data_IF_316633649335
#
_entry.id   IF_316633649335
#
_cell.length_a   1.000
_cell.length_b   1.000
_cell.length_c   1.000
_cell.angle_alpha   90.00
_cell.angle_beta   90.00
_cell.angle_gamma   90.00
#
_symmetry.space_group_name_H-M   'P 1'
#
loop_
_entity.id
_entity.type
_entity.pdbx_description
1 polymer ?
#
# COMPACT_ATOMS: atom_id res chain seq x y z
N UNK A 1 4.81 3.01 3.87
CA UNK A 1 5.77 2.04 5.05
C UNK A 1 6.96 1.87 4.65
N UNK A 2 8.26 1.25 5.50
CA UNK A 2 9.32 1.28 4.94
C UNK A 2 9.88 -0.04 5.74
N UNK A 3 9.97 -1.07 5.08
CA UNK A 3 10.98 -2.61 5.77
C UNK A 3 11.91 -1.85 5.21
N UNK A 4 13.16 -2.93 5.48
CA UNK A 4 14.96 -2.95 5.13
C UNK A 4 15.34 -2.55 4.31
N UNK A 5 14.79 -2.21 3.15
CA UNK A 5 15.50 -1.51 2.10
C UNK A 5 14.48 -0.49 1.21
N UNK A 6 13.56 -1.24 1.07
CA UNK A 6 12.32 -0.37 0.49
C UNK A 6 11.32 0.10 0.92
N UNK A 7 10.51 0.92 0.30
CA UNK A 7 8.86 1.64 0.83
C UNK A 7 8.02 0.61 -0.05
N UNK A 8 6.71 0.85 0.67
CA UNK A 8 5.37 0.22 0.19
C UNK A 8 4.43 0.39 0.44
N UNK A 9 3.09 0.57 -0.05
CA UNK A 9 2.16 0.87 0.55
C UNK A 9 1.67 0.56 1.92
N UNK A 10 0.60 0.66 3.25
CA UNK A 10 0.62 0.00 4.62
C UNK A 10 -0.80 -0.97 3.49
N UNK A 11 -0.88 -1.76 4.11
CA UNK A 11 -2.23 -2.98 4.09
C UNK A 11 -1.83 -4.13 4.11
N UNK A 12 -2.31 -4.75 3.77
CA UNK A 12 -2.46 -7.03 4.18
C UNK A 12 -3.02 -7.45 3.78
N UNK A 13 -3.02 -8.84 3.82
CA UNK A 13 -4.11 -10.36 3.15
C UNK A 13 -5.40 -9.79 3.65
N UNK A 14 -6.45 -9.96 2.89
CA UNK A 14 -8.03 -10.24 2.61
C UNK A 14 -7.90 -11.67 3.66
N UNK A 15 -8.87 -11.72 4.60
CA UNK A 15 -9.45 -12.77 5.58
C UNK A 15 -10.35 -13.16 4.78
N UNK A 16 -10.60 -14.95 4.50
CA UNK A 16 -11.77 -15.41 3.82
C UNK A 16 -13.18 -15.28 4.53
N UNK A 17 -14.24 -14.26 3.50
CA UNK A 17 -15.42 -13.89 4.15
C UNK A 17 -14.95 -12.75 3.98
N UNK A 18 -14.24 -11.47 3.77
CA UNK A 18 -13.77 -10.38 4.09
C UNK A 18 -13.71 -9.38 2.70
N UNK A 19 -14.59 -8.19 2.61
CA UNK A 19 -14.26 -7.75 1.31
C UNK A 19 -13.07 -6.52 1.67
N UNK A 20 -12.33 -6.40 0.57
CA UNK A 20 -11.24 -5.88 0.42
C UNK A 20 -11.11 -4.15 1.04
N UNK A 21 -12.24 -3.93 1.28
CA UNK A 21 -12.11 -2.64 2.18
C UNK A 21 -12.25 -2.66 3.26
N UNK A 22 -13.31 -3.77 3.79
CA UNK A 22 -12.90 -3.92 5.40
C UNK A 22 -11.46 -4.55 5.75
N UNK A 23 -10.65 -5.23 5.08
CA UNK A 23 -9.29 -5.72 5.50
C UNK A 23 -8.29 -4.49 4.92
N UNK A 24 -8.79 -3.71 4.26
CA UNK A 24 -8.12 -2.60 4.47
C UNK A 24 -8.16 -1.65 5.70
N UNK A 25 -9.23 -1.45 6.03
CA UNK A 25 -9.33 -0.40 6.93
C UNK A 25 -9.30 -1.21 8.36
N UNK A 26 -9.37 -2.60 8.55
CA UNK A 26 -8.91 -3.52 9.63
C UNK A 26 -7.11 -3.26 9.90
N UNK A 27 -6.35 -3.52 8.68
CA UNK A 27 -5.05 -3.71 8.85
C UNK A 27 -4.75 -2.09 9.16
N UNK A 28 -4.68 -1.00 8.44
CA UNK A 28 -4.66 0.48 8.69
C UNK A 28 -5.04 0.69 10.10
N UNK A 29 -6.13 -0.16 11.12
CA UNK A 29 -5.98 -0.01 12.31
C UNK A 29 -5.11 -0.73 13.09
N UNK A 30 -4.81 -2.11 12.54
CA UNK A 30 -3.58 -3.00 13.28
C UNK A 30 -2.31 -1.80 13.37
N UNK A 31 -1.77 -1.86 11.75
CA UNK A 31 -0.28 -1.69 11.77
C UNK A 31 -0.30 0.75 12.48
N UNK A 32 -1.11 1.24 11.88
CA UNK A 32 -1.42 2.44 12.02
C UNK A 32 -1.87 3.26 13.35
N UNK A 33 -2.31 2.73 14.09
CA UNK A 33 -3.88 2.52 14.62
C UNK A 33 -5.00 3.67 14.48
N UNK A 34 -5.05 3.60 13.07
CA UNK A 34 -5.97 4.86 12.71
C UNK A 34 -6.93 4.60 12.52
N UNK A 35 -8.32 5.43 12.49
CA UNK A 35 -9.33 5.45 12.16
C UNK A 35 -9.09 5.56 10.16
N UNK A 36 -10.17 5.04 9.74
CA UNK A 36 -9.94 5.04 8.06
C UNK A 36 -11.20 5.11 7.30
N UNK A 37 -11.50 6.01 6.23
CA UNK A 37 -12.76 5.74 5.56
C UNK A 37 -11.94 5.49 4.11
N UNK A 38 -12.45 4.21 3.54
CA UNK A 38 -11.82 3.38 2.51
C UNK A 38 -12.79 4.32 1.20
N UNK A 39 -11.66 4.79 0.28
CA UNK A 39 -12.68 5.07 -0.53
C UNK A 39 -13.05 4.46 -2.03
N UNK A 40 -12.96 4.99 -3.50
CA UNK A 40 -12.74 4.08 -4.47
C UNK A 40 -11.74 2.97 -4.39
N UNK A 41 -11.75 1.68 -5.16
CA UNK A 41 -10.42 1.19 -6.27
C UNK A 41 -9.72 2.25 -7.20
N UNK A 42 -8.31 2.31 -6.89
CA UNK A 42 -8.31 3.10 -7.94
C UNK A 42 -7.10 2.26 -8.92
N UNK A 43 -6.86 1.09 -8.88
CA UNK A 43 -5.86 0.33 -9.69
C UNK A 43 -5.99 -1.02 -9.42
N UNK A 44 -5.35 -2.09 -9.79
CA UNK A 44 -5.06 -3.45 -9.69
C UNK A 44 -3.56 -3.69 -9.95
N UNK A 45 -2.96 -3.66 -9.04
CA UNK A 45 -0.79 -4.07 -8.84
C UNK A 45 -1.14 -5.88 -9.34
N UNK A 46 -0.90 -6.34 -10.16
CA UNK A 46 -0.34 -7.92 -9.85
C UNK A 46 0.85 -7.78 -10.18
N UNK A 47 1.48 -8.68 -9.16
CA UNK A 47 3.01 -8.72 -8.51
C UNK A 47 3.65 -10.05 -8.69
N UNK A 48 5.02 -10.61 -9.20
CA UNK A 48 5.22 -11.28 -9.00
C UNK A 48 6.87 -11.23 -8.72
N UNK A 49 7.46 -12.02 -7.14
CA UNK A 49 8.64 -11.80 -6.54
C UNK A 49 9.38 -12.63 -5.98
N UNK A 50 10.94 -12.54 -5.71
CA UNK A 50 11.54 -13.53 -5.05
C UNK A 50 11.75 -13.19 -3.64
N UNK A 51 11.65 -13.55 -2.50
CA UNK A 51 11.72 -13.45 -1.25
C UNK A 51 11.90 -15.08 -0.90
N UNK A 52 13.46 -14.82 -0.22
CA UNK A 52 14.21 -15.75 0.84
C UNK A 52 14.14 -17.21 -0.17
N UNK A 53 14.21 -17.16 -0.95
CA UNK A 53 14.69 -18.29 -2.22
C UNK A 53 12.95 -18.89 -2.56
N UNK A 54 11.93 -18.26 -1.86
CA UNK A 54 10.36 -18.32 -2.61
C UNK A 54 10.32 -17.53 -3.69
N UNK A 55 8.99 -17.68 -4.53
CA UNK A 55 8.48 -17.15 -5.29
C UNK A 55 7.35 -16.86 -4.94
N UNK A 56 6.98 -15.74 -4.60
CA UNK A 56 5.86 -14.50 -4.25
C UNK A 56 4.83 -14.50 -5.79
N UNK A 57 3.67 -14.63 -5.33
CA UNK A 57 2.45 -14.12 -6.43
C UNK A 57 1.41 -13.13 -5.37
N UNK A 58 1.14 -12.26 -5.74
CA UNK A 58 0.14 -11.68 -5.17
C UNK A 58 -0.84 -10.63 -6.19
N UNK A 59 -1.99 -10.27 -5.24
CA UNK A 59 -2.82 -9.21 -6.45
C UNK A 59 -3.32 -8.30 -5.35
N UNK A 60 -2.34 -7.14 -5.90
CA UNK A 60 -3.24 -5.70 -4.82
C UNK A 60 -4.19 -5.00 -4.96
N UNK A 61 -5.09 -4.51 -4.65
CA UNK A 61 -5.88 -3.72 -4.26
C UNK A 61 -5.69 -2.80 -4.37
N UNK A 62 -5.66 -1.23 -4.72
CA UNK A 62 -5.22 -0.27 -4.60
C UNK A 62 -6.84 0.68 -3.95
N UNK A 63 -6.25 1.67 -3.21
CA UNK A 63 -7.42 2.57 -2.88
C UNK A 63 -7.13 3.63 -2.71
N UNK A 64 -7.93 4.62 -2.84
CA UNK A 64 -7.82 5.80 -2.25
C UNK A 64 -8.60 5.86 -0.64
N UNK A 65 -7.98 6.58 0.00
CA UNK A 65 -8.34 6.24 2.22
C UNK A 65 -7.90 7.85 2.38
N UNK A 66 -8.98 7.81 3.32
CA UNK A 66 -8.60 9.38 4.13
C UNK A 66 -8.63 8.52 5.51
N UNK A 67 -7.57 8.86 6.06
CA UNK A 67 -7.44 8.81 7.56
C UNK A 67 -7.69 9.61 8.05
N UNK A 68 -7.91 9.09 9.26
CA UNK A 68 -7.84 9.99 10.37
C UNK A 68 -6.09 10.23 11.18
N UNK A 69 -6.19 10.59 12.74
CA UNK A 69 -4.81 10.55 13.41
C UNK A 69 -3.93 9.39 12.77
N UNK A 70 -2.99 9.85 12.78
CA UNK A 70 -2.09 8.37 12.39
C UNK A 70 -0.88 7.74 14.00
N UNK A 71 -0.88 7.00 14.22
CA UNK A 71 0.63 6.93 15.43
C UNK A 71 1.47 6.08 14.35
N UNK A 72 2.62 7.19 14.17
CA UNK A 72 3.90 6.73 13.17
C UNK A 72 5.05 5.78 13.89
N UNK A 73 5.08 5.60 14.83
CA UNK A 73 5.55 4.55 16.13
C UNK A 73 5.02 2.82 15.51
N UNK A 74 4.08 2.73 14.81
CA UNK A 74 3.20 1.21 14.54
C UNK A 74 2.76 0.88 15.94
N UNK A 75 2.49 -0.27 15.40
CA UNK A 75 2.18 -1.50 16.62
C UNK A 75 3.01 -2.44 16.33
N UNK A 76 3.65 -2.76 15.43
CA UNK A 76 4.83 -3.99 14.88
C UNK A 76 6.29 -3.03 14.87
N UNK A 77 7.17 -4.05 15.49
CA UNK A 77 8.41 -3.43 16.03
C UNK A 77 9.32 -3.16 14.61
N UNK A 78 8.90 -3.75 13.68
CA UNK A 78 9.45 -3.84 12.17
C UNK A 78 9.59 -3.05 11.33
N UNK A 79 8.32 -2.56 11.31
CA UNK A 79 7.92 -1.29 9.93
C UNK A 79 8.02 -0.86 10.65
N UNK A 80 8.64 0.99 9.56
CA UNK A 80 8.69 2.39 9.97
C UNK A 80 7.62 3.04 9.00
N UNK A 81 6.60 4.32 9.99
CA UNK A 81 5.96 4.58 9.13
C UNK A 81 5.79 5.79 8.96
N UNK A 82 5.95 6.79 7.30
CA UNK A 82 6.26 8.01 7.14
C UNK A 82 5.50 8.59 6.35
N UNK A 83 5.36 9.59 6.38
CA UNK A 83 4.09 10.75 5.39
C UNK A 83 5.37 11.49 4.58
N UNK A 84 4.79 10.69 3.36
CA UNK A 84 5.59 11.67 2.14
C UNK A 84 4.73 12.09 1.32
N UNK A 85 5.46 13.77 0.97
CA UNK A 85 4.35 14.23 -0.17
C UNK A 85 4.72 13.43 -1.58
N UNK A 86 4.31 14.13 -2.71
CA UNK A 86 4.04 14.05 -3.70
C UNK A 86 5.63 13.97 -4.59
N UNK A 87 6.34 14.89 -3.88
CA UNK A 87 7.55 15.26 -4.25
C UNK A 87 8.62 14.29 -3.46
N UNK A 88 8.59 14.18 -1.85
CA UNK A 88 8.98 13.16 -1.56
C UNK A 88 8.99 11.79 -2.19
N UNK A 89 8.07 11.09 -2.13
CA UNK A 89 7.43 10.01 -2.89
C UNK A 89 8.08 9.53 -4.08
N UNK A 90 8.65 10.81 -5.13
CA UNK A 90 8.82 10.39 -6.20
C UNK A 90 10.36 10.07 -6.01
N UNK A 91 11.12 9.86 -4.68
CA UNK A 91 12.93 10.06 -4.72
C UNK A 91 12.94 8.72 -3.87
N UNK A 92 12.02 8.01 -3.06
CA UNK A 92 11.95 6.78 -2.14
C UNK A 92 12.00 5.28 -3.51
N UNK A 93 12.70 4.71 -2.81
CA UNK A 93 13.09 3.65 -3.34
C UNK A 93 11.53 2.45 -3.01
N UNK A 94 10.52 2.67 -3.79
CA UNK A 94 9.34 1.74 -3.47
C UNK A 94 9.14 0.97 -4.53
N UNK A 95 8.73 -0.43 -4.06
CA UNK A 95 8.53 -1.81 -4.74
C UNK A 95 6.55 -1.63 -4.59
N UNK A 96 6.36 -2.32 -6.17
CA UNK A 96 6.57 -2.93 -7.12
C UNK A 96 7.20 -1.15 -7.58
N UNK A 97 8.22 -1.28 -8.40
CA UNK A 97 8.52 -0.11 -9.83
C UNK A 97 7.08 0.54 -10.63
N UNK A 98 6.79 -0.23 -10.90
CA UNK A 98 5.70 -0.01 -12.24
C UNK A 98 4.56 0.28 -11.07
N UNK A 99 3.91 0.22 -9.86
CA UNK A 99 3.20 0.64 -9.28
C UNK A 99 3.58 1.91 -8.59
N UNK A 100 4.80 2.19 -8.06
CA UNK A 100 5.06 3.45 -8.08
C UNK A 100 5.10 4.40 -9.28
N UNK A 101 5.08 4.36 -10.53
CA UNK A 101 4.87 4.67 -11.60
C UNK A 101 3.30 5.12 -11.95
N UNK A 102 3.04 4.09 -11.82
CA UNK A 102 1.20 3.62 -11.79
C UNK A 102 0.61 5.39 -10.80
N UNK A 103 1.10 4.94 -9.97
CA UNK A 103 0.52 5.75 -8.84
C UNK A 103 0.89 7.55 -9.31
N UNK A 104 2.45 7.47 -9.11
CA UNK A 104 2.50 9.31 -9.95
C UNK A 104 1.72 9.58 -11.08
N UNK A 105 1.42 8.59 -11.86
CA UNK A 105 0.39 8.81 -13.27
C UNK A 105 -0.61 9.29 -12.78
N UNK A 106 -1.48 8.54 -11.44
CA UNK A 106 -2.93 8.49 -10.67
C UNK A 106 -2.71 9.84 -10.45
N UNK A 107 -1.91 10.25 -9.48
CA UNK A 107 -1.84 11.63 -9.05
C UNK A 107 -2.13 12.67 -10.21
N UNK A 108 -1.42 12.82 -11.07
CA UNK A 108 -2.23 13.73 -12.27
C UNK A 108 -3.43 13.58 -12.86
N UNK A 109 -3.79 12.10 -13.34
CA UNK A 109 -4.91 12.63 -14.15
C UNK A 109 -6.22 11.72 -13.50
N UNK A 110 -6.09 10.96 -12.04
CA UNK A 110 -6.84 10.48 -11.51
C UNK A 110 -7.71 8.78 -12.36
N UNK A 111 -6.78 8.35 -13.32
CA UNK A 111 -6.90 7.71 -14.23
C UNK A 111 -6.70 6.07 -13.30
N UNK A 112 -7.87 5.08 -13.14
CA UNK A 112 -7.53 4.06 -12.88
C UNK A 112 -6.59 3.11 -13.75
N UNK A 113 -5.93 2.41 -13.21
CA UNK A 113 -4.62 1.73 -13.56
C UNK A 113 -4.83 -0.09 -13.05
N UNK A 114 -4.46 -0.87 -14.28
CA UNK A 114 -4.48 -2.14 -14.02
C UNK A 114 -3.07 -2.40 -14.81
N UNK A 115 -2.01 -2.84 -13.81
CA UNK A 115 -0.77 -3.50 -14.05
C UNK A 115 -0.45 -4.93 -13.47
N UNK A 116 -0.21 -5.78 -14.58
CA UNK A 116 -0.10 -7.40 -14.82
C UNK A 116 1.51 -7.07 -15.06
N UNK A 117 2.43 -8.42 -13.96
CA UNK A 117 3.33 -8.94 -14.67
C UNK A 117 3.90 -9.38 -16.03
#
# INVERSE_FOLDING_TARGET
MKGDRHYFLPGGHLKFGESAGAALSRELKEELGAKSEVGPLIGICEHVYPEKGKKHHEINLIFEVKVGKINLKGKEKKLKFYLKDLKEFKKIYFLPKDLKEALIGYFKNKKFFWLNF
#
